data_IF_051580756381
#
_entry.id   IF_051580756381
#
_cell.length_a   1.000
_cell.length_b   1.000
_cell.length_c   1.000
_cell.angle_alpha   90.00
_cell.angle_beta   90.00
_cell.angle_gamma   90.00
#
_symmetry.space_group_name_H-M   'P 1'
#
loop_
_entity.id
_entity.type
_entity.pdbx_description
1 polymer ?
#
# COMPACT_ATOMS: atom_id res chain seq x y z
N UNK A 1 26.63 33.78 -10.39
CA UNK A 1 26.79 31.75 -10.26
C UNK A 1 25.85 31.25 -9.49
N UNK A 2 24.59 31.04 -10.29
CA UNK A 2 23.49 30.14 -9.81
C UNK A 2 23.59 28.72 -9.78
N UNK A 3 24.11 28.22 -8.60
CA UNK A 3 24.42 26.84 -8.26
C UNK A 3 22.68 26.03 -8.40
N UNK A 4 22.30 25.58 -9.24
CA UNK A 4 21.17 24.41 -9.38
C UNK A 4 21.35 23.26 -8.44
N UNK A 5 20.94 22.94 -7.59
CA UNK A 5 20.72 21.94 -6.28
C UNK A 5 19.39 21.49 -6.81
N UNK A 6 18.97 20.58 -7.72
CA UNK A 6 18.24 19.63 -8.22
C UNK A 6 18.24 18.86 -7.40
N UNK A 7 18.36 18.26 -6.33
CA UNK A 7 18.41 16.87 -5.42
C UNK A 7 17.06 16.36 -6.11
N UNK A 8 16.61 15.82 -6.92
CA UNK A 8 16.04 14.81 -7.05
C UNK A 8 16.07 13.76 -6.10
N UNK A 9 15.25 13.73 -4.78
CA UNK A 9 15.42 12.75 -4.03
C UNK A 9 14.67 11.54 -4.24
N UNK A 10 15.27 10.87 -5.34
CA UNK A 10 14.37 9.29 -5.17
C UNK A 10 14.32 8.33 -4.19
N UNK A 11 13.37 9.08 -3.54
CA UNK A 11 12.77 8.37 -2.53
C UNK A 11 11.64 7.53 -3.01
N UNK A 12 12.58 6.16 -3.53
CA UNK A 12 11.87 5.07 -3.86
C UNK A 12 10.92 4.45 -2.45
N UNK A 13 9.70 4.77 -2.89
CA UNK A 13 8.62 3.76 -1.86
C UNK A 13 8.42 2.30 -1.67
N UNK A 14 9.41 2.04 -0.48
CA UNK A 14 9.62 0.73 -0.64
C UNK A 14 8.70 0.42 -0.11
N UNK A 15 7.52 -0.05 -0.78
CA UNK A 15 6.26 -0.87 -0.43
C UNK A 15 7.12 -2.14 -0.15
N UNK A 16 7.07 -2.78 1.20
CA UNK A 16 7.91 -3.63 1.73
C UNK A 16 6.87 -4.25 2.42
N UNK A 17 6.33 -6.03 2.09
CA UNK A 17 5.73 -7.05 3.01
C UNK A 17 6.92 -8.03 2.94
N UNK A 18 6.34 -8.43 4.46
CA UNK A 18 7.07 -9.62 5.10
C UNK A 18 6.95 -11.07 4.00
N UNK A 19 8.15 -11.60 3.93
CA UNK A 19 8.66 -12.83 3.50
C UNK A 19 8.12 -13.86 3.96
N UNK A 20 8.01 -15.43 3.11
CA UNK A 20 7.59 -16.44 3.96
C UNK A 20 9.52 -16.96 4.85
N UNK A 21 10.10 -16.59 4.35
CA UNK A 21 11.60 -17.60 4.83
C UNK A 21 12.34 -16.38 6.00
N UNK A 22 12.32 -17.16 6.93
CA UNK A 22 13.49 -16.61 7.58
C UNK A 22 13.15 -15.97 9.08
N UNK A 23 13.48 -16.50 10.08
CA UNK A 23 12.29 -16.96 11.61
C UNK A 23 12.92 -15.72 12.76
N UNK A 24 13.15 -14.62 12.75
CA UNK A 24 13.09 -13.89 13.85
C UNK A 24 12.15 -12.43 13.83
N UNK A 25 10.54 -12.27 14.45
CA UNK A 25 10.55 -11.04 14.77
C UNK A 25 9.06 -11.56 15.93
N UNK A 26 8.88 -11.06 16.48
CA UNK A 26 7.62 -11.33 17.79
C UNK A 26 6.48 -10.70 17.67
N UNK A 27 6.06 -9.76 16.56
CA UNK A 27 4.97 -9.17 16.65
C UNK A 27 4.25 -10.27 15.15
N UNK A 28 5.32 -10.61 14.32
CA UNK A 28 4.74 -11.55 13.01
C UNK A 28 3.90 -13.26 13.92
N UNK A 29 4.58 -13.48 14.83
CA UNK A 29 4.69 -14.93 15.41
C UNK A 29 2.88 -14.60 16.40
N UNK A 30 2.87 -13.36 16.88
CA UNK A 30 1.30 -13.25 17.83
C UNK A 30 -0.21 -13.31 16.72
N UNK A 31 0.62 -12.79 15.17
CA UNK A 31 -1.00 -13.15 14.61
C UNK A 31 -0.84 -13.95 13.00
N UNK A 32 0.33 -14.40 12.70
CA UNK A 32 0.45 -15.29 11.77
C UNK A 32 1.04 -16.68 11.87
N UNK A 33 2.01 -17.04 13.47
CA UNK A 33 2.53 -17.74 13.17
C UNK A 33 4.26 -17.59 12.96
N UNK A 34 4.50 -19.30 12.91
CA UNK A 34 6.61 -19.17 12.51
C UNK A 34 7.05 -19.13 11.15
N UNK A 35 5.60 -18.27 10.40
CA UNK A 35 5.72 -18.66 8.24
C UNK A 35 6.11 -16.94 8.15
N UNK A 36 6.32 -16.03 8.89
CA UNK A 36 6.78 -14.74 8.65
C UNK A 36 7.96 -14.07 8.86
N UNK A 37 9.06 -13.76 8.07
CA UNK A 37 10.34 -13.29 8.13
C UNK A 37 10.84 -11.95 8.56
N UNK A 38 11.53 -11.24 8.96
CA UNK A 38 11.10 -9.86 9.05
C UNK A 38 12.12 -9.17 8.16
N UNK A 39 12.29 -9.74 6.90
CA UNK A 39 12.82 -9.34 5.70
C UNK A 39 11.77 -8.36 4.97
N UNK A 40 11.56 -7.30 5.02
CA UNK A 40 11.40 -5.96 3.99
C UNK A 40 11.84 -6.19 2.58
N UNK A 41 10.74 -6.91 1.87
CA UNK A 41 9.97 -7.35 0.17
C UNK A 41 9.91 -6.19 -0.24
N UNK A 42 10.12 -5.49 -1.24
CA UNK A 42 9.54 -4.63 -2.22
C UNK A 42 8.52 -5.64 -2.74
N UNK A 43 7.50 -4.78 -2.84
CA UNK A 43 6.49 -5.60 -4.30
C UNK A 43 7.19 -5.69 -5.13
N UNK A 44 7.06 -6.81 -5.99
CA UNK A 44 7.31 -6.88 -7.47
C UNK A 44 6.34 -6.05 -8.27
N UNK A 45 6.70 -6.26 -9.40
CA UNK A 45 5.80 -5.74 -10.74
C UNK A 45 4.63 -6.40 -10.78
N UNK A 46 4.31 -7.31 -10.89
CA UNK A 46 3.06 -8.38 -10.29
C UNK A 46 2.44 -8.22 -9.48
N UNK A 47 3.37 -7.65 -7.58
CA UNK A 47 2.38 -7.39 -6.65
C UNK A 47 1.64 -5.97 -6.76
N UNK A 48 2.42 -5.31 -8.09
CA UNK A 48 1.97 -4.04 -8.15
C UNK A 48 0.49 -3.20 -8.50
N UNK A 49 -0.21 -5.10 -8.79
CA UNK A 49 -1.61 -5.39 -8.76
C UNK A 49 -2.34 -4.93 -8.02
N UNK A 50 -1.67 -5.48 -6.84
CA UNK A 50 -2.40 -5.06 -5.80
C UNK A 50 -3.13 -3.36 -5.31
N UNK A 51 -2.56 -2.53 -6.22
CA UNK A 51 -3.29 -1.51 -6.00
C UNK A 51 -3.89 -1.22 -7.02
N UNK A 52 -4.04 -1.99 -8.41
CA UNK A 52 -5.32 -2.29 -9.33
C UNK A 52 -6.27 -2.70 -8.51
N UNK A 53 -6.09 -3.55 -7.85
CA UNK A 53 -7.35 -4.46 -7.24
C UNK A 53 -8.00 -3.48 -6.06
N UNK A 54 -7.03 -2.52 -4.71
CA UNK A 54 -7.77 -2.12 -4.47
C UNK A 54 -8.80 -0.77 -4.89
N UNK A 55 -8.21 -0.62 -6.21
CA UNK A 55 -8.59 0.30 -7.03
C UNK A 55 -10.25 -0.19 -7.92
N UNK A 56 -9.90 -1.39 -8.42
CA UNK A 56 -11.23 -2.04 -8.99
C UNK A 56 -12.09 -1.89 -7.62
N UNK A 57 -12.00 -2.75 -6.27
CA UNK A 57 -13.07 -2.69 -5.44
C UNK A 57 -13.21 -1.16 -4.88
N UNK A 58 -13.47 -0.21 -5.51
CA UNK A 58 -14.10 0.86 -5.47
C UNK A 58 -15.01 1.22 -6.25
N UNK A 59 -14.55 0.47 -7.63
CA UNK A 59 -15.72 0.38 -8.65
C UNK A 59 -16.93 -0.32 -8.50
N UNK A 60 -16.70 -1.32 -7.63
CA UNK A 60 -17.76 -2.33 -7.93
C UNK A 60 -17.76 -2.69 -6.07
N UNK A 61 -18.38 -1.74 -5.57
CA UNK A 61 -18.38 -2.71 -4.08
C UNK A 61 -19.33 -3.75 -3.90
N UNK A 62 -18.27 -4.76 -3.48
CA UNK A 62 -19.13 -5.75 -2.58
C UNK A 62 -19.29 -6.24 -1.12
N UNK A 63 -19.99 -7.07 -0.84
CA UNK A 63 -20.48 -6.93 0.57
C UNK A 63 -19.32 -7.41 1.41
N UNK A 64 -18.62 -8.54 1.22
CA UNK A 64 -17.52 -8.78 1.59
C UNK A 64 -16.35 -8.79 0.58
N UNK A 65 -14.67 -8.86 1.42
CA UNK A 65 -13.65 -8.74 0.18
C UNK A 65 -13.57 -10.00 -0.09
N UNK A 66 -14.09 -11.08 0.29
CA UNK A 66 -13.75 -12.41 -0.05
C UNK A 66 -14.34 -12.77 -1.25
N UNK A 67 -15.62 -11.68 -1.75
CA UNK A 67 -16.13 -12.66 -3.15
C UNK A 67 -15.78 -11.87 -4.15
N UNK A 68 -14.48 -10.98 -3.90
CA UNK A 68 -13.96 -10.36 -5.20
C UNK A 68 -12.98 -11.54 -6.08
N UNK A 69 -12.89 -12.67 -4.88
CA UNK A 69 -12.40 -14.09 -5.50
C UNK A 69 -12.89 -15.20 -5.81
N UNK A 70 -14.18 -15.02 -5.97
CA UNK A 70 -15.39 -16.24 -6.54
C UNK A 70 -15.32 -16.03 -7.52
N UNK A 71 -14.96 -17.70 -7.91
CA UNK A 71 -15.78 -18.29 -9.75
C UNK A 71 -16.85 -18.43 -9.72
N UNK A 72 -17.50 -18.64 -8.99
CA UNK A 72 -19.28 -18.64 -8.72
C UNK A 72 -19.66 -17.62 -9.44
N UNK A 73 -20.18 -17.88 -11.06
CA UNK A 73 -20.82 -16.69 -12.09
C UNK A 73 -22.39 -17.10 -11.41
N UNK A 74 -22.91 -17.82 -10.79
CA UNK A 74 -24.69 -18.53 -10.71
C UNK A 74 -25.31 -17.37 -9.59
N UNK A 75 -24.53 -16.15 -9.37
CA UNK A 75 -24.65 -14.95 -8.37
C UNK A 75 -25.78 -13.68 -8.38
N UNK A 76 -26.34 -13.40 -7.63
CA UNK A 76 -26.74 -11.98 -8.17
C UNK A 76 -25.62 -10.52 -8.47
N UNK A 77 -24.43 -11.10 -7.56
CA UNK A 77 -23.47 -10.20 -7.65
C UNK A 77 -22.17 -11.25 -8.56
N UNK A 78 -21.91 -11.26 -10.37
CA UNK A 78 -21.22 -12.65 -10.59
C UNK A 78 -19.52 -11.75 -10.28
N UNK A 79 -19.06 -12.20 -9.67
CA UNK A 79 -17.43 -11.69 -9.22
C UNK A 79 -16.72 -11.76 -10.18
N UNK A 80 -15.29 -10.80 -10.36
CA UNK A 80 -15.05 -10.53 -11.04
C UNK A 80 -13.90 -11.05 -11.36
N UNK A 81 -13.78 -12.27 -10.41
CA UNK A 81 -12.67 -13.48 -10.31
C UNK A 81 -10.96 -12.79 -10.85
N UNK A 82 -11.17 -11.79 -9.69
CA UNK A 82 -9.36 -10.97 -9.31
C UNK A 82 -8.53 -12.43 -9.82
N UNK A 83 -8.63 -13.51 -8.97
CA UNK A 83 -7.51 -14.37 -8.91
C UNK A 83 -7.13 -14.93 -10.48
N UNK A 84 -8.22 -14.73 -11.25
CA UNK A 84 -7.48 -15.15 -12.97
C UNK A 84 -6.99 -13.40 -13.60
N UNK A 85 -7.69 -12.41 -13.28
CA UNK A 85 -7.29 -11.63 -13.76
C UNK A 85 -6.45 -10.83 -13.59
N UNK A 86 -6.34 -10.46 -12.17
CA UNK A 86 -5.15 -10.01 -11.54
C UNK A 86 -3.97 -11.29 -11.15
N UNK A 87 -3.62 -12.25 -11.23
CA UNK A 87 -2.99 -13.27 -11.43
C UNK A 87 -2.62 -12.83 -10.13
N UNK A 88 -3.51 -12.52 -8.61
CA UNK A 88 -2.88 -12.79 -7.19
C UNK A 88 -4.13 -13.47 -6.67
N UNK A 89 -3.93 -14.78 -6.12
CA UNK A 89 -4.57 -15.16 -5.05
C UNK A 89 -4.80 -14.26 -4.03
N UNK A 90 -6.30 -14.67 -3.49
CA UNK A 90 -6.79 -14.27 -2.29
C UNK A 90 -6.07 -14.03 -0.98
N UNK A 91 -5.25 -15.34 -0.72
CA UNK A 91 -4.35 -15.39 0.53
C UNK A 91 -2.86 -14.32 0.27
N UNK A 92 -2.50 -14.00 -0.89
CA UNK A 92 -1.73 -13.09 -1.47
C UNK A 92 -1.94 -11.66 -1.68
N UNK A 93 -2.76 -11.44 -1.62
CA UNK A 93 -3.35 -10.04 -1.04
C UNK A 93 -3.41 -9.72 0.18
N UNK A 94 -4.29 -10.72 0.79
CA UNK A 94 -4.21 -10.89 2.72
C UNK A 94 -2.90 -10.21 3.20
N UNK A 95 -1.90 -11.44 2.34
CA UNK A 95 -0.61 -11.49 3.41
C UNK A 95 0.06 -9.44 2.85
N UNK A 96 -0.18 -9.34 1.73
CA UNK A 96 0.41 -8.04 1.34
C UNK A 96 -0.15 -6.50 2.44
N UNK A 97 -1.82 -7.15 2.55
CA UNK A 97 -2.60 -5.84 3.25
C UNK A 97 -2.13 -5.76 4.81
N UNK A 98 -1.93 -6.67 5.33
CA UNK A 98 -1.44 -6.67 6.98
C UNK A 98 0.20 -6.55 6.55
N UNK A 99 1.21 -6.79 5.92
CA UNK A 99 2.20 -6.28 5.93
C UNK A 99 2.94 -5.05 5.18
N UNK A 100 2.00 -4.70 4.57
CA UNK A 100 2.29 -3.68 4.31
C UNK A 100 3.23 -2.55 4.93
N UNK A 101 4.27 -1.97 4.48
CA UNK A 101 4.78 -0.55 5.35
C UNK A 101 5.20 0.41 4.47
N UNK A 102 5.25 1.30 4.77
CA UNK A 102 6.08 2.69 4.59
C UNK A 102 7.05 3.35 4.89
N UNK A 103 7.67 2.95 6.30
CA UNK A 103 8.31 3.38 6.87
C UNK A 103 9.45 2.22 7.19
N UNK A 104 10.67 2.13 7.32
CA UNK A 104 11.71 1.89 8.07
C UNK A 104 11.56 1.43 9.21
N UNK A 105 11.98 0.59 10.45
CA UNK A 105 12.12 0.48 12.04
C UNK A 105 13.16 1.92 12.29
N UNK A 106 14.10 2.15 11.20
CA UNK A 106 15.15 2.17 11.63
C UNK A 106 14.77 3.97 12.04
N UNK A 107 13.78 4.54 11.12
CA UNK A 107 13.58 5.63 10.72
C UNK A 107 12.21 6.15 11.51
N UNK A 108 11.66 5.53 12.45
CA UNK A 108 10.63 5.43 13.85
C UNK A 108 11.54 6.33 14.65
N UNK A 109 10.40 7.72 14.78
CA UNK A 109 10.58 8.86 16.02
C UNK A 109 9.34 8.41 16.69
N UNK A 110 10.00 7.88 18.22
CA UNK A 110 9.05 7.36 18.89
C UNK A 110 7.90 8.81 19.60
N UNK A 111 8.09 9.86 19.32
CA UNK A 111 7.93 11.13 19.76
C UNK A 111 6.15 11.49 18.53
N UNK A 112 6.58 10.92 17.15
CA UNK A 112 5.79 11.21 15.93
C UNK A 112 4.58 10.51 15.72
N UNK A 113 3.78 10.70 15.91
CA UNK A 113 1.96 10.33 16.25
C UNK A 113 1.76 9.32 14.85
N UNK A 114 2.72 10.67 13.56
CA UNK A 114 1.92 9.39 12.41
C UNK A 114 3.36 8.82 11.80
N UNK A 115 4.55 8.60 12.24
CA UNK A 115 5.80 8.01 11.90
C UNK A 115 5.60 7.03 11.18
N UNK A 116 4.45 6.02 11.27
CA UNK A 116 4.09 5.07 10.08
C UNK A 116 3.62 5.55 8.56
N UNK A 117 3.13 6.48 8.59
CA UNK A 117 2.57 7.13 7.41
C UNK A 117 2.79 8.20 6.46
N UNK A 118 3.71 8.96 7.69
CA UNK A 118 4.39 10.51 7.57
C UNK A 118 5.06 10.57 6.06
N UNK A 119 6.21 9.35 6.36
CA UNK A 119 6.73 9.12 4.55
C UNK A 119 6.04 8.75 3.48
N UNK A 120 4.94 8.78 3.27
CA UNK A 120 3.99 8.10 2.24
C UNK A 120 3.36 9.47 2.02
N UNK A 121 2.40 10.20 3.20
CA UNK A 121 2.40 11.29 3.17
C UNK A 121 3.32 12.53 2.26
N UNK A 122 4.56 12.24 3.14
CA UNK A 122 5.20 13.89 2.18
C UNK A 122 5.67 13.59 1.00
N UNK A 123 5.54 12.13 0.81
CA UNK A 123 6.37 11.93 -0.60
C UNK A 123 5.01 12.16 -1.39
N UNK A 124 3.92 11.55 -1.04
CA UNK A 124 2.44 12.02 -2.08
C UNK A 124 2.58 13.90 -2.20
N UNK A 125 2.80 14.69 -1.21
CA UNK A 125 2.46 16.08 -1.26
C UNK A 125 3.92 16.39 -2.02
N UNK A 126 4.83 15.86 -1.96
CA UNK A 126 6.20 16.63 -3.05
C UNK A 126 5.75 16.25 -3.93
N UNK A 127 5.63 15.31 -4.28
CA UNK A 127 5.10 15.20 -5.91
C UNK A 127 3.69 15.84 -6.41
N UNK A 128 3.00 16.20 -5.49
CA UNK A 128 1.47 16.67 -6.03
C UNK A 128 2.30 18.22 -6.61
N UNK A 129 2.70 18.60 -5.16
CA UNK A 129 3.81 20.33 -5.85
C UNK A 129 4.31 20.45 -6.62
N UNK A 130 4.48 19.54 -7.04
CA UNK A 130 5.99 18.90 -8.90
C UNK A 130 4.95 19.12 -9.52
N UNK A 131 3.56 18.34 -9.31
CA UNK A 131 3.18 18.23 -10.63
C UNK A 131 1.70 19.29 -10.98
N UNK A 132 1.23 19.82 -10.24
CA UNK A 132 0.35 20.60 -9.89
C UNK A 132 0.41 22.21 -9.76
N UNK A 133 0.34 23.50 -11.09
CA UNK A 133 0.38 24.44 -10.51
C UNK A 133 -1.61 24.92 -10.12
N UNK A 134 -0.98 25.69 -9.16
CA UNK A 134 -2.47 26.05 -8.62
C UNK A 134 -2.80 27.39 -9.68
N UNK A 135 -3.69 27.82 -9.31
CA UNK A 135 -4.56 28.74 -9.96
C UNK A 135 -4.77 29.96 -9.38
N UNK A 136 -5.31 30.71 -9.78
CA UNK A 136 -5.46 32.00 -8.96
C UNK A 136 -6.32 32.23 -7.85
N UNK A 137 -6.84 31.34 -7.46
CA UNK A 137 -8.03 30.80 -6.25
C UNK A 137 -7.52 29.68 -5.44
N UNK A 138 -7.76 29.93 -4.55
CA UNK A 138 -7.13 28.22 -3.77
C UNK A 138 -8.09 28.72 -2.32
N UNK A 139 -8.66 27.13 -2.12
CA UNK A 139 -9.75 27.46 -1.01
C UNK A 139 -8.94 26.42 0.18
N UNK A 140 -8.84 26.12 0.92
CA UNK A 140 -9.27 25.45 2.00
C UNK A 140 -9.50 25.04 3.05
N UNK A 141 -9.98 23.81 3.27
CA UNK A 141 -11.09 22.69 4.18
C UNK A 141 -10.52 21.52 4.62
N UNK A 142 -11.65 21.70 5.81
CA UNK A 142 -11.01 20.43 6.26
C UNK A 142 -11.48 18.79 5.75
N UNK A 143 -10.84 17.61 5.90
CA UNK A 143 -11.83 16.41 5.43
C UNK A 143 -11.28 15.45 6.41
N UNK A 144 -12.42 14.74 7.02
CA UNK A 144 -12.17 13.46 7.89
C UNK A 144 -12.57 12.18 6.89
N UNK A 145 -11.83 11.62 7.25
CA UNK A 145 -11.52 10.12 7.29
C UNK A 145 -12.04 9.05 8.13
N UNK A 146 -13.05 8.35 8.17
CA UNK A 146 -14.02 7.60 9.10
C UNK A 146 -13.46 6.16 9.21
#
# INVERSE_FOLDING_TARGET
>A
MAASITRGVRVHVKATYFDENDGQNTWSRKHFGDRFSPRQKLLSDKELFFFGILYAMTLQELPDRRFYWNTISDGIFPPENFGQRFVMSRQRFEIILVALRFTQPSDLDDSDKSRNTRTLVMMVNDKLKDTIRPGAKITVDESMFA
#
